data_IF_962569773351
#
_entry.id   IF_962569773351
#
_cell.length_a   1.000
_cell.length_b   1.000
_cell.length_c   1.000
_cell.angle_alpha   90.00
_cell.angle_beta   90.00
_cell.angle_gamma   90.00
#
_symmetry.space_group_name_H-M   'P 1'
#
loop_
_entity.id
_entity.type
_entity.pdbx_description
1 polymer ?
#
# COMPACT_ATOMS: atom_id res chain seq x y z
N UNK A 1 29.84 54.76 -8.90
CA UNK A 1 29.13 54.05 -8.57
C UNK A 1 28.60 53.27 -9.94
N UNK A 2 28.72 51.93 -10.08
CA UNK A 2 28.10 51.48 -10.63
C UNK A 2 26.86 50.59 -10.03
N UNK A 3 25.59 50.33 -11.06
CA UNK A 3 24.32 50.53 -10.21
C UNK A 3 24.33 49.02 -9.69
N UNK A 4 24.11 49.24 -8.23
CA UNK A 4 24.02 47.58 -7.43
C UNK A 4 25.47 47.69 -6.57
N UNK A 5 26.41 48.44 -6.90
CA UNK A 5 27.65 48.43 -6.08
C UNK A 5 27.46 49.61 -4.72
N UNK A 6 27.62 48.30 -3.47
CA UNK A 6 27.55 48.38 -1.98
C UNK A 6 29.04 49.00 -1.62
N UNK A 7 29.96 48.11 -1.75
CA UNK A 7 31.43 48.44 -1.26
C UNK A 7 32.17 48.14 -3.01
N UNK A 8 33.60 48.41 -2.89
CA UNK A 8 34.22 47.57 -3.84
C UNK A 8 34.43 46.30 -4.44
N UNK A 9 34.11 45.31 -3.34
CA UNK A 9 34.09 44.15 -3.71
C UNK A 9 33.04 43.60 -3.63
N UNK A 10 31.43 44.32 -2.98
CA UNK A 10 30.39 43.68 -2.34
C UNK A 10 29.14 44.79 -3.60
N UNK A 11 28.33 43.52 -3.90
CA UNK A 11 27.26 44.23 -4.46
C UNK A 11 25.60 43.42 -4.56
N UNK A 12 24.66 43.95 -4.85
CA UNK A 12 23.67 43.56 -4.39
C UNK A 12 23.41 42.11 -4.89
N UNK A 13 24.01 41.74 -6.35
CA UNK A 13 23.40 40.19 -7.29
C UNK A 13 24.19 39.48 -5.98
N UNK A 14 25.76 39.86 -5.18
CA UNK A 14 26.47 39.17 -4.38
C UNK A 14 25.36 38.72 -3.18
N UNK A 15 24.56 39.48 -2.58
CA UNK A 15 24.08 39.46 -1.27
C UNK A 15 22.79 38.78 -1.91
N UNK A 16 22.25 38.45 -2.38
CA UNK A 16 20.99 38.34 -2.47
C UNK A 16 21.12 36.69 -3.18
N UNK A 17 22.27 36.26 -3.83
CA UNK A 17 22.78 34.79 -3.95
C UNK A 17 23.38 34.39 -2.32
N UNK A 18 23.91 35.18 -1.55
CA UNK A 18 24.12 34.47 -0.43
C UNK A 18 22.41 34.35 0.87
N UNK A 19 21.68 35.38 0.44
CA UNK A 19 20.40 34.86 1.18
C UNK A 19 19.71 33.60 0.61
N UNK A 20 20.66 33.83 -0.64
CA UNK A 20 19.17 32.37 -1.29
C UNK A 20 20.21 31.19 -0.79
N UNK A 21 21.38 31.09 -0.54
CA UNK A 21 22.07 29.74 0.07
C UNK A 21 21.21 29.53 1.30
N UNK A 22 21.44 30.49 1.99
CA UNK A 22 20.90 30.83 3.44
C UNK A 22 19.49 30.09 3.62
N UNK A 23 18.68 30.85 2.71
CA UNK A 23 17.27 30.19 2.46
C UNK A 23 17.29 28.68 2.48
N UNK A 24 18.01 28.47 1.26
CA UNK A 24 17.93 27.23 0.70
C UNK A 24 18.84 25.98 1.88
N UNK A 25 19.75 26.39 2.29
CA UNK A 25 19.92 25.28 3.43
C UNK A 25 18.83 25.69 4.83
N UNK A 26 18.27 26.16 4.76
CA UNK A 26 17.47 26.57 5.62
C UNK A 26 15.74 25.75 5.38
N UNK A 27 15.63 25.69 4.29
CA UNK A 27 14.95 24.50 3.14
C UNK A 27 15.15 23.15 3.15
N UNK A 28 16.36 22.76 3.21
CA UNK A 28 16.91 21.74 3.56
C UNK A 28 16.55 20.69 4.92
N UNK A 29 17.51 22.05 5.67
CA UNK A 29 16.60 21.53 7.40
C UNK A 29 15.48 21.27 7.33
N UNK A 30 14.84 22.32 7.12
CA UNK A 30 12.95 22.28 7.21
C UNK A 30 12.83 20.70 6.30
N UNK A 31 12.94 20.45 5.54
CA UNK A 31 12.32 19.47 4.93
C UNK A 31 13.03 18.07 5.49
N UNK A 32 14.09 18.20 6.25
CA UNK A 32 14.46 16.66 6.05
C UNK A 32 13.93 16.94 7.83
N UNK A 33 13.50 17.74 8.68
CA UNK A 33 12.94 17.23 9.56
C UNK A 33 11.30 16.78 9.56
N UNK A 34 10.85 17.35 8.30
CA UNK A 34 9.59 16.88 8.06
C UNK A 34 9.13 15.60 7.73
N UNK A 35 10.20 15.31 6.90
CA UNK A 35 10.37 13.75 6.34
C UNK A 35 10.09 12.46 7.40
N UNK A 36 10.82 13.44 8.69
CA UNK A 36 10.97 12.21 10.05
C UNK A 36 9.72 11.92 10.94
N UNK A 37 8.74 12.56 10.06
CA UNK A 37 7.35 12.24 10.89
C UNK A 37 7.11 10.85 10.82
N UNK A 38 7.26 9.90 10.03
CA UNK A 38 6.64 8.45 9.77
C UNK A 38 7.75 7.40 9.76
N UNK A 39 8.09 6.10 10.39
CA UNK A 39 9.17 5.82 10.26
C UNK A 39 10.28 5.95 11.14
N UNK A 40 10.53 6.96 12.01
CA UNK A 40 11.50 7.13 12.17
C UNK A 40 10.93 7.32 14.32
N UNK A 41 11.79 6.81 15.30
CA UNK A 41 13.45 6.99 15.61
C UNK A 41 14.06 5.33 14.63
N UNK A 42 15.04 5.20 13.40
CA UNK A 42 15.44 4.10 12.80
C UNK A 42 16.16 3.18 13.69
N UNK A 43 15.89 2.09 13.37
CA UNK A 43 16.28 0.68 14.03
C UNK A 43 17.39 0.26 13.24
N UNK A 44 18.52 0.04 14.42
CA UNK A 44 19.67 -0.66 13.53
C UNK A 44 20.43 -1.47 14.49
N UNK A 45 20.85 -2.50 13.23
CA UNK A 45 20.96 -4.18 13.91
C UNK A 45 22.22 -3.88 14.13
N UNK A 46 22.52 -4.62 15.41
CA UNK A 46 24.16 -4.78 15.95
C UNK A 46 24.01 -6.09 16.08
N UNK A 47 25.55 -7.10 15.55
CA UNK A 47 26.16 -8.14 16.22
C UNK A 47 25.68 -8.00 17.65
N UNK A 48 25.04 -9.21 18.28
CA UNK A 48 25.43 -9.54 19.62
C UNK A 48 25.18 -8.10 20.60
N UNK A 49 24.15 -7.64 19.60
CA UNK A 49 23.59 -6.14 20.74
C UNK A 49 21.95 -5.87 20.82
N UNK A 50 21.48 -5.39 21.54
CA UNK A 50 19.84 -5.21 21.51
C UNK A 50 19.97 -3.36 20.12
N UNK A 51 18.62 -3.45 19.53
CA UNK A 51 18.31 -2.69 18.43
C UNK A 51 18.73 -1.47 19.34
N UNK A 52 19.59 -0.50 18.58
CA UNK A 52 19.05 1.16 18.58
C UNK A 52 18.33 1.30 18.09
N UNK A 53 17.51 2.34 18.67
CA UNK A 53 16.81 3.13 17.86
C UNK A 53 17.71 4.84 17.66
N UNK A 54 18.13 5.13 16.63
CA UNK A 54 18.73 6.64 15.64
C UNK A 54 17.97 7.51 15.41
N UNK A 55 17.71 8.85 15.63
CA UNK A 55 17.10 9.64 15.44
C UNK A 55 18.36 10.44 14.29
N UNK A 56 19.17 10.34 13.98
CA UNK A 56 20.16 11.44 13.33
C UNK A 56 20.48 12.20 13.76
N UNK A 57 21.25 13.02 13.42
CA UNK A 57 21.79 14.47 13.88
C UNK A 57 20.96 15.65 13.81
N UNK A 58 19.65 15.87 13.17
CA UNK A 58 18.62 16.78 13.20
C UNK A 58 17.64 16.57 14.60
N UNK A 59 17.91 15.15 15.08
CA UNK A 59 16.61 14.74 16.26
C UNK A 59 15.11 14.50 15.29
N UNK A 60 14.57 14.46 16.31
CA UNK A 60 13.06 14.17 15.83
C UNK A 60 11.91 15.42 15.99
N UNK A 61 11.47 15.72 15.04
CA UNK A 61 10.08 16.66 14.65
C UNK A 61 9.29 17.04 16.25
N UNK A 62 9.06 18.42 16.45
CA UNK A 62 8.02 17.89 17.47
C UNK A 62 6.80 17.60 16.37
N UNK A 63 5.71 16.49 17.35
CA UNK A 63 4.57 16.22 16.80
C UNK A 63 3.56 17.13 16.48
N UNK A 64 2.79 16.78 15.37
CA UNK A 64 1.70 17.23 14.75
C UNK A 64 0.36 16.45 14.49
N UNK A 65 -0.61 17.45 15.00
CA UNK A 65 -1.78 16.84 14.87
C UNK A 65 -2.60 16.66 14.07
N UNK A 66 -3.09 15.98 13.63
CA UNK A 66 -4.23 15.83 12.18
C UNK A 66 -5.48 15.58 12.45
N UNK A 67 -6.30 16.52 12.81
CA UNK A 67 -7.54 15.94 13.42
C UNK A 67 -8.54 15.51 12.06
N UNK A 68 -9.39 14.43 12.24
CA UNK A 68 -9.96 13.89 11.33
C UNK A 68 -11.75 13.94 11.65
N UNK A 69 -12.10 14.28 10.47
CA UNK A 69 -14.08 14.04 10.90
C UNK A 69 -14.11 12.77 11.37
N UNK A 70 -13.82 11.45 11.05
CA UNK A 70 -14.20 10.67 11.67
C UNK A 70 -13.78 9.61 12.24
N UNK A 71 -12.52 9.46 12.51
CA UNK A 71 -11.42 8.91 12.83
C UNK A 71 -10.53 9.29 13.86
N UNK A 72 -10.84 10.52 14.63
CA UNK A 72 -10.24 11.10 15.89
C UNK A 72 -9.04 11.84 15.55
N UNK A 73 -7.94 12.20 15.98
CA UNK A 73 -6.88 12.71 16.22
C UNK A 73 -5.65 12.03 15.88
N UNK A 74 -4.79 12.13 14.44
CA UNK A 74 -3.47 11.46 14.75
C UNK A 74 -2.53 12.19 14.68
N UNK A 75 -1.26 11.86 15.43
CA UNK A 75 0.39 12.45 15.63
C UNK A 75 1.21 11.79 14.78
N UNK A 76 2.19 12.82 14.82
CA UNK A 76 3.17 12.60 13.63
C UNK A 76 4.07 13.09 14.04
N UNK A 77 5.78 12.84 14.72
CA UNK A 77 5.77 11.48 14.89
C UNK A 77 5.01 10.52 16.19
N UNK A 78 4.62 9.26 15.82
CA UNK A 78 3.80 8.49 16.46
C UNK A 78 4.94 7.07 17.10
N UNK A 79 4.15 6.37 18.22
CA UNK A 79 5.15 5.40 18.58
C UNK A 79 4.27 3.99 18.15
N UNK A 80 3.56 4.03 17.36
CA UNK A 80 2.22 2.79 16.75
C UNK A 80 3.13 1.68 16.46
N UNK A 81 4.20 1.76 15.85
CA UNK A 81 5.01 0.88 15.10
C UNK A 81 5.94 -0.23 16.30
N UNK A 82 5.89 0.51 17.17
CA UNK A 82 6.20 0.13 18.66
C UNK A 82 6.07 -1.35 18.82
N UNK A 83 4.62 -1.81 18.39
CA UNK A 83 3.57 -2.31 19.07
C UNK A 83 3.70 -3.45 17.87
N UNK A 84 4.10 -3.30 16.86
CA UNK A 84 4.52 -4.51 15.88
C UNK A 84 4.97 -5.52 15.78
N UNK A 85 4.13 -6.87 15.51
CA UNK A 85 4.83 -8.00 15.93
C UNK A 85 6.36 -8.12 14.79
N UNK A 86 6.70 -9.47 16.16
CA UNK A 86 8.05 -10.00 15.10
C UNK A 86 7.97 -10.45 13.38
N UNK A 87 8.63 -9.85 13.02
CA UNK A 87 8.02 -10.62 11.08
C UNK A 87 8.74 -11.45 11.55
N UNK A 88 7.74 -12.35 10.32
CA UNK A 88 7.72 -13.83 10.49
C UNK A 88 8.61 -14.63 9.70
N UNK A 89 9.89 -14.65 9.58
CA UNK A 89 10.87 -15.02 9.25
C UNK A 89 12.20 -14.61 9.82
N UNK A 90 13.18 -15.47 9.13
CA UNK A 90 14.50 -15.37 9.43
C UNK A 90 15.61 -15.00 8.73
N UNK A 91 16.66 -14.44 9.98
CA UNK A 91 17.36 -13.58 8.74
C UNK A 91 18.58 -15.06 8.08
N UNK A 92 18.76 -15.02 6.67
CA UNK A 92 19.57 -16.29 5.97
C UNK A 92 20.94 -16.59 6.80
N UNK A 93 21.76 -15.16 7.13
CA UNK A 93 23.14 -15.09 7.66
C UNK A 93 23.50 -14.65 9.29
N UNK A 94 22.48 -13.86 9.60
CA UNK A 94 22.49 -13.28 11.16
C UNK A 94 23.46 -12.13 10.83
N UNK A 95 23.75 -12.02 10.18
CA UNK A 95 24.72 -10.71 10.29
C UNK A 95 23.81 -9.21 9.38
N UNK A 96 24.17 -8.24 10.11
CA UNK A 96 23.18 -6.96 9.73
C UNK A 96 22.95 -6.81 8.11
N UNK A 97 22.01 -6.37 7.35
CA UNK A 97 21.47 -6.07 6.29
C UNK A 97 21.18 -7.15 5.51
N UNK A 98 21.37 -8.77 6.33
CA UNK A 98 20.79 -10.02 5.54
C UNK A 98 19.63 -10.05 5.41
N UNK A 99 19.41 -10.54 3.83
CA UNK A 99 17.37 -10.36 3.94
C UNK A 99 17.19 -11.76 5.15
N UNK A 100 15.66 -11.53 5.02
CA UNK A 100 15.25 -12.19 5.53
C UNK A 100 14.15 -13.18 5.23
N UNK A 101 14.48 -14.65 4.81
CA UNK A 101 13.44 -15.50 4.56
C UNK A 101 12.36 -15.79 5.48
N UNK A 102 10.68 -15.96 4.69
CA UNK A 102 9.29 -16.02 5.47
C UNK A 102 9.75 -17.73 6.14
N UNK A 103 9.17 -17.64 7.31
CA UNK A 103 8.78 -19.21 7.99
C UNK A 103 7.50 -19.57 7.64
N UNK A 104 7.31 -20.68 7.27
CA UNK A 104 5.88 -21.17 6.66
C UNK A 104 5.78 -20.80 5.33
N UNK A 105 4.67 -20.67 5.01
CA UNK A 105 3.89 -20.47 3.52
C UNK A 105 4.25 -19.09 3.33
N UNK A 106 5.17 -18.51 3.09
CA UNK A 106 4.98 -17.64 2.36
C UNK A 106 4.49 -16.04 1.72
N UNK A 107 2.97 -16.62 1.36
CA UNK A 107 2.00 -16.28 0.67
C UNK A 107 0.81 -15.58 1.59
N UNK A 108 0.91 -16.27 3.12
CA UNK A 108 0.52 -15.84 4.40
C UNK A 108 1.38 -15.54 4.93
N UNK A 109 2.65 -15.35 5.10
CA UNK A 109 3.89 -14.98 6.16
C UNK A 109 3.26 -13.35 6.55
N UNK A 110 2.97 -12.45 5.87
CA UNK A 110 2.62 -11.45 6.26
C UNK A 110 4.64 -10.32 6.32
N UNK A 111 5.14 -11.13 4.93
CA UNK A 111 6.72 -10.35 4.80
C UNK A 111 6.66 -9.94 3.50
N UNK A 112 7.67 -8.86 3.30
CA UNK A 112 8.27 -8.53 1.92
C UNK A 112 7.24 -8.13 1.10
N UNK A 113 6.35 -8.58 -0.25
CA UNK A 113 5.73 -8.19 -1.13
C UNK A 113 4.60 -8.32 -0.30
N UNK A 114 3.93 -9.46 0.69
CA UNK A 114 3.08 -9.65 1.19
C UNK A 114 2.74 -8.69 2.91
N UNK A 115 4.18 -7.97 2.92
CA UNK A 115 4.10 -6.97 4.35
C UNK A 115 2.10 -5.86 4.24
N UNK A 116 1.66 -5.41 5.42
CA UNK A 116 0.84 -4.73 5.24
C UNK A 116 1.10 -3.88 6.59
N UNK A 117 0.88 -2.88 6.60
CA UNK A 117 0.46 -2.07 8.38
C UNK A 117 -0.79 -2.24 8.38
N UNK A 118 -1.09 -2.34 9.93
CA UNK A 118 -2.01 -2.65 10.99
C UNK A 118 -2.27 -1.77 10.98
N UNK A 119 -3.46 -0.83 9.86
CA UNK A 119 -4.19 0.46 10.00
C UNK A 119 -5.86 -0.05 10.67
N UNK A 120 -6.05 0.85 11.07
CA UNK A 120 -7.63 0.85 12.36
C UNK A 120 -8.19 -0.11 11.56
N UNK A 121 -9.16 -1.05 12.33
CA UNK A 121 -10.17 -2.64 11.70
C UNK A 121 -11.56 -1.35 11.84
N UNK A 122 -11.55 -0.26 11.16
CA UNK A 122 -12.85 0.40 10.75
C UNK A 122 -13.19 0.71 9.08
N UNK A 123 -14.08 1.21 8.75
CA UNK A 123 -14.58 0.86 7.37
C UNK A 123 -14.12 2.84 7.21
N UNK A 124 -13.00 3.26 6.23
CA UNK A 124 -13.31 4.46 5.73
C UNK A 124 -14.44 4.77 5.15
N UNK A 125 -14.84 6.49 5.10
CA UNK A 125 -15.63 7.29 5.67
C UNK A 125 -15.50 8.40 4.04
N UNK A 126 -16.59 8.32 3.35
CA UNK A 126 -17.28 9.31 2.48
C UNK A 126 -16.94 10.79 3.28
N UNK A 127 -17.02 12.12 2.66
CA UNK A 127 -17.30 13.58 3.53
C UNK A 127 -18.51 13.21 3.92
N UNK A 128 -20.04 12.89 3.73
CA UNK A 128 -20.94 12.94 4.30
C UNK A 128 -21.13 12.02 5.62
N UNK A 129 -19.90 11.26 5.57
CA UNK A 129 -19.82 9.94 6.58
C UNK A 129 -20.18 8.87 6.37
N UNK A 130 -20.88 8.35 5.13
CA UNK A 130 -21.48 7.28 4.63
C UNK A 130 -19.90 6.45 4.35
N UNK A 131 -20.45 4.75 4.70
CA UNK A 131 -19.27 3.81 4.30
C UNK A 131 -18.69 4.36 2.33
N UNK A 132 -16.99 4.20 2.27
CA UNK A 132 -16.37 4.61 1.19
C UNK A 132 -16.84 3.54 0.39
N UNK A 133 -15.94 2.40 0.72
CA UNK A 133 -15.80 1.66 -0.55
C UNK A 133 -17.12 0.56 0.07
N UNK A 134 -17.96 0.21 -1.02
CA UNK A 134 -18.79 -0.75 -1.04
C UNK A 134 -19.10 -1.89 -2.17
N UNK A 135 -20.48 -2.81 -1.97
CA UNK A 135 -20.51 -3.43 -3.18
C UNK A 135 -21.63 -2.57 -4.10
N UNK A 136 -21.67 -3.12 -5.65
CA UNK A 136 -22.18 -1.98 -6.28
C UNK A 136 -24.31 -2.20 -5.64
N UNK A 137 -24.35 -3.71 -5.59
CA UNK A 137 -25.27 -3.69 -5.08
C UNK A 137 -25.70 -2.79 -3.71
N UNK A 138 -25.26 -2.37 -3.41
CA UNK A 138 -25.34 -1.42 -2.32
C UNK A 138 -25.09 0.32 -2.34
N UNK A 139 -25.12 0.04 -3.35
CA UNK A 139 -24.40 1.87 -3.66
C UNK A 139 -25.99 2.24 -4.93
N UNK A 140 -27.13 2.62 -3.97
CA UNK A 140 -28.20 3.20 -5.38
C UNK A 140 -27.63 4.42 -6.20
N UNK A 141 -27.36 4.66 -7.57
CA UNK A 141 -27.29 5.78 -7.75
C UNK A 141 -26.31 5.71 -8.61
N UNK A 142 -25.23 4.25 -8.28
CA UNK A 142 -24.03 3.32 -9.40
C UNK A 142 -24.72 2.46 -10.33
N UNK A 143 -23.91 2.81 -11.52
CA UNK A 143 -23.82 1.76 -12.57
C UNK A 143 -22.44 1.65 -12.67
N UNK A 144 -22.65 0.91 -13.39
CA UNK A 144 -21.44 0.95 -14.73
C UNK A 144 -21.30 1.04 -15.76
N UNK A 145 -20.47 1.45 -16.55
CA UNK A 145 -20.81 2.38 -17.99
C UNK A 145 -21.05 1.83 -18.96
N UNK A 146 -22.37 1.80 -19.94
CA UNK A 146 -22.31 1.02 -20.60
C UNK A 146 -21.23 0.67 -22.24
N UNK A 147 -20.44 1.72 -22.36
CA UNK A 147 -19.48 1.49 -22.74
C UNK A 147 -18.13 0.25 -22.51
N UNK A 148 -17.99 0.27 -21.39
CA UNK A 148 -17.05 -1.26 -20.86
C UNK A 148 -18.15 -2.33 -20.87
N UNK A 149 -17.14 -3.34 -20.66
CA UNK A 149 -17.45 -4.74 -20.75
C UNK A 149 -17.74 -5.00 -18.45
N UNK A 150 -18.82 -5.24 -18.53
CA UNK A 150 -19.56 -5.63 -17.09
C UNK A 150 -18.66 -6.74 -16.86
N UNK A 151 -17.55 -6.92 -15.90
CA UNK A 151 -16.53 -7.86 -15.62
C UNK A 151 -17.72 -9.04 -14.97
N UNK A 152 -18.96 -8.68 -14.24
CA UNK A 152 -20.16 -9.62 -13.43
C UNK A 152 -20.16 -11.03 -14.33
N UNK A 153 -20.07 -11.99 -13.95
CA UNK A 153 -20.03 -13.13 -14.63
C UNK A 153 -19.05 -13.92 -15.42
N UNK A 154 -18.37 -12.90 -15.93
CA UNK A 154 -16.65 -13.30 -16.18
C UNK A 154 -15.80 -14.28 -15.02
N UNK A 155 -15.15 -15.23 -15.77
CA UNK A 155 -14.56 -15.87 -14.85
C UNK A 155 -13.41 -15.53 -14.79
N UNK A 156 -12.72 -15.72 -13.50
CA UNK A 156 -11.21 -15.04 -13.26
C UNK A 156 -9.96 -16.45 -13.37
N UNK A 157 -9.31 -15.76 -14.01
CA UNK A 157 -8.04 -16.92 -14.78
C UNK A 157 -6.92 -16.61 -14.16
N UNK A 158 -6.36 -16.94 -13.58
CA UNK A 158 -4.94 -16.95 -12.85
C UNK A 158 -3.64 -16.94 -13.49
N UNK A 159 -2.23 -16.99 -12.99
CA UNK A 159 -1.50 -16.51 -13.79
C UNK A 159 -0.87 -18.13 -14.36
N UNK A 160 -0.91 -19.38 -13.98
CA UNK A 160 -1.22 -20.52 -14.25
C UNK A 160 -2.22 -20.69 -15.38
N UNK A 161 -2.95 -19.82 -15.86
CA UNK A 161 -4.46 -19.71 -17.14
C UNK A 161 -5.15 -20.88 -16.54
N UNK A 162 -5.26 -20.92 -15.29
CA UNK A 162 -6.63 -22.15 -15.09
C UNK A 162 -7.44 -21.01 -14.50
N UNK A 163 -8.79 -21.72 -14.16
CA UNK A 163 -10.34 -20.74 -13.93
C UNK A 163 -10.13 -20.46 -12.27
N UNK A 164 -9.61 -19.50 -11.32
CA UNK A 164 -9.89 -19.37 -9.72
C UNK A 164 -10.87 -19.27 -9.41
N UNK A 165 -12.09 -18.72 -10.40
CA UNK A 165 -13.76 -18.43 -10.28
C UNK A 165 -14.23 -17.35 -10.61
N UNK A 166 -14.98 -16.92 -10.12
CA UNK A 166 -15.99 -16.05 -10.98
C UNK A 166 -16.31 -14.69 -10.57
N UNK A 167 -16.44 -13.40 -11.18
CA UNK A 167 -16.44 -12.18 -10.67
C UNK A 167 -18.05 -12.62 -10.43
N UNK A 168 -18.38 -12.01 -8.91
CA UNK A 168 -20.40 -12.16 -9.18
C UNK A 168 -20.51 -10.62 -8.40
N UNK A 169 -19.37 -9.76 -8.22
CA UNK A 169 -19.84 -8.43 -7.69
C UNK A 169 -18.60 -7.15 -8.43
N UNK A 170 -18.99 -5.67 -8.65
CA UNK A 170 -18.12 -4.70 -8.51
C UNK A 170 -18.07 -3.95 -7.37
N UNK A 171 -17.17 -3.61 -6.61
CA UNK A 171 -17.23 -3.15 -5.24
C UNK A 171 -16.21 -1.50 -5.61
N UNK A 172 -17.08 -0.03 -5.50
CA UNK A 172 -17.04 0.91 -6.02
C UNK A 172 -16.81 1.53 -4.78
N UNK A 173 -16.01 3.01 -5.20
CA UNK A 173 -15.35 3.81 -4.51
C UNK A 173 -16.69 5.05 -4.20
N UNK A 174 -16.91 5.73 -3.09
CA UNK A 174 -18.14 6.89 -3.48
C UNK A 174 -17.90 7.91 -3.56
N UNK A 175 -16.74 8.15 -2.66
CA UNK A 175 -16.35 9.93 -3.23
C UNK A 175 -15.47 9.72 -4.40
N UNK A 176 -14.83 8.69 -5.31
CA UNK A 176 -14.24 8.88 -6.36
C UNK A 176 -14.38 8.48 -7.77
N UNK A 177 -15.71 7.49 -7.40
CA UNK A 177 -16.43 7.52 -8.83
C UNK A 177 -15.28 6.30 -9.58
N UNK A 178 -14.79 4.63 -9.01
CA UNK A 178 -14.16 4.36 -9.77
C UNK A 178 -14.21 2.77 -9.16
N UNK A 179 -14.23 1.93 -9.59
CA UNK A 179 -14.10 0.68 -9.15
C UNK A 179 -12.95 0.26 -7.91
N UNK A 180 -12.84 -0.19 -7.30
CA UNK A 180 -12.06 -0.51 -6.36
C UNK A 180 -11.31 -2.53 -5.88
N UNK A 181 -12.79 -2.95 -6.55
CA UNK A 181 -12.66 -4.21 -6.52
C UNK A 181 -12.83 -4.87 -7.23
N UNK A 182 -13.21 -6.51 -7.38
CA UNK A 182 -14.19 -7.44 -8.02
C UNK A 182 -14.31 -8.21 -7.02
N UNK A 183 -15.91 -8.63 -6.61
CA UNK A 183 -16.33 -9.82 -5.63
C UNK A 183 -16.36 -10.87 -6.67
N UNK A 184 -14.62 -11.91 -6.04
CA UNK A 184 -14.76 -13.37 -6.77
C UNK A 184 -16.02 -14.36 -6.14
N UNK A 185 -16.21 -15.21 -6.52
CA UNK A 185 -16.79 -16.46 -5.78
C UNK A 185 -15.58 -17.59 -6.96
N UNK A 186 -15.21 -18.28 -5.61
CA UNK A 186 -13.99 -19.19 -5.50
C UNK A 186 -14.25 -20.43 -5.88
N UNK A 187 -13.87 -21.26 -6.59
CA UNK A 187 -14.08 -22.97 -6.54
C UNK A 187 -14.59 -23.68 -5.79
N UNK A 188 -13.84 -22.95 -4.32
CA UNK A 188 -14.59 -23.68 -2.96
C UNK A 188 -15.66 -22.77 -2.16
N UNK A 189 -16.13 -21.98 -3.54
CA UNK A 189 -17.52 -20.96 -2.82
C UNK A 189 -17.28 -19.78 -1.76
N UNK A 190 -15.65 -19.76 -1.84
CA UNK A 190 -15.79 -18.50 -0.64
C UNK A 190 -16.01 -17.42 -1.75
N UNK A 191 -15.98 -15.94 -0.99
CA UNK A 191 -16.38 -14.99 -1.56
C UNK A 191 -15.08 -14.04 -1.03
N UNK A 192 -14.25 -13.59 -1.72
CA UNK A 192 -13.01 -12.55 -1.58
C UNK A 192 -13.38 -11.91 -2.90
N UNK A 193 -12.27 -11.07 -2.21
CA UNK A 193 -12.04 -9.63 -3.10
C UNK A 193 -10.36 -9.36 -3.74
N UNK A 194 -10.82 -8.98 -5.51
CA UNK A 194 -9.67 -8.91 -6.00
C UNK A 194 -9.54 -7.57 -6.70
N UNK A 195 -8.26 -6.73 -5.58
CA UNK A 195 -8.61 -5.33 -6.37
C UNK A 195 -7.98 -4.93 -7.66
N UNK A 196 -8.76 -3.89 -8.28
CA UNK A 196 -8.88 -3.46 -9.72
C UNK A 196 -7.49 -3.73 -10.13
N UNK A 197 -6.69 -3.23 -9.66
CA UNK A 197 -4.87 -2.73 -10.67
C UNK A 197 -4.13 -4.28 -10.48
N UNK A 198 -4.82 -5.42 -10.03
CA UNK A 198 -4.38 -6.61 -10.03
C UNK A 198 -4.89 -7.46 -11.06
N UNK A 199 -5.86 -7.14 -11.42
CA UNK A 199 -7.32 -7.73 -12.46
C UNK A 199 -7.10 -6.40 -13.74
N UNK A 200 -6.85 -7.59 -14.92
CA UNK A 200 -7.30 -6.81 -16.43
C UNK A 200 -8.55 -7.83 -16.79
N UNK A 201 -9.45 -6.94 -17.46
CA UNK A 201 -10.34 -7.23 -17.75
C UNK A 201 -10.22 -7.29 -19.39
N UNK A 202 -10.50 -8.04 -19.81
CA UNK A 202 -10.13 -8.75 -21.49
C UNK A 202 -11.22 -8.85 -22.35
N UNK A 203 -11.66 -7.70 -23.27
CA UNK A 203 -13.03 -8.40 -24.43
C UNK A 203 -12.20 -8.82 -25.40
N UNK A 204 -12.52 -9.95 -25.57
CA UNK A 204 -11.75 -11.14 -26.51
C UNK A 204 -12.55 -12.13 -27.09
N UNK A 205 -12.49 -12.12 -28.67
CA UNK A 205 -13.72 -12.97 -28.97
C UNK A 205 -13.56 -14.20 -29.52
N UNK A 206 -11.96 -14.19 -29.20
CA UNK A 206 -11.63 -15.29 -29.73
C UNK A 206 -11.58 -16.50 -28.37
N UNK A 207 -10.81 -16.06 -27.67
CA UNK A 207 -10.84 -16.90 -26.01
C UNK A 207 -11.99 -16.78 -25.36
N UNK A 208 -12.77 -15.84 -25.63
CA UNK A 208 -13.50 -15.37 -24.61
C UNK A 208 -13.19 -13.98 -23.43
N UNK A 209 -14.55 -13.22 -23.08
CA UNK A 209 -14.50 -12.58 -21.80
C UNK A 209 -13.97 -12.93 -20.66
N UNK A 210 -12.86 -12.40 -20.13
CA UNK A 210 -12.51 -12.95 -18.93
C UNK A 210 -11.98 -11.95 -18.23
N UNK A 211 -11.45 -12.19 -17.02
CA UNK A 211 -10.62 -11.42 -16.01
C UNK A 211 -9.16 -12.19 -16.19
N UNK A 212 -8.46 -11.36 -16.17
CA UNK A 212 -6.80 -12.36 -15.95
C UNK A 212 -6.08 -11.50 -14.48
N UNK A 213 -5.42 -13.01 -13.99
CA UNK A 213 -4.88 -11.96 -12.38
C UNK A 213 -3.44 -12.59 -12.76
N UNK A 214 -2.25 -11.94 -12.95
CA UNK A 214 -0.86 -12.18 -12.83
C UNK A 214 -0.11 -12.71 -11.75
N UNK A 215 -0.57 -11.93 -10.49
CA UNK A 215 -0.02 -12.46 -9.35
C UNK A 215 -0.04 -12.89 -8.74
N UNK A 216 -1.02 -13.99 -9.14
CA UNK A 216 -1.65 -15.50 -7.95
C UNK A 216 -1.51 -16.73 -8.86
N UNK A 217 -1.68 -17.61 -8.77
CA UNK A 217 -2.13 -18.53 -9.54
C UNK A 217 -3.63 -19.08 -9.08
N UNK A 218 -4.49 -20.22 -10.23
CA UNK A 218 -6.01 -20.32 -9.37
C UNK A 218 -6.27 -20.52 -8.14
N UNK A 219 -5.55 -21.63 -7.73
CA UNK A 219 -5.80 -22.74 -6.32
C UNK A 219 -4.92 -21.35 -5.50
N UNK A 220 -4.79 -20.37 -5.62
CA UNK A 220 -4.60 -19.36 -4.34
C UNK A 220 -5.67 -18.12 -4.24
N UNK A 221 -6.41 -18.67 -5.23
CA UNK A 221 -7.48 -17.41 -4.66
C UNK A 221 -8.21 -18.06 -3.40
N UNK A 222 -8.11 -19.95 -3.07
CA UNK A 222 -8.46 -20.30 -1.59
C UNK A 222 -7.71 -19.32 -0.62
N UNK A 223 -6.67 -18.89 -0.79
CA UNK A 223 -5.81 -18.20 0.24
C UNK A 223 -6.19 -16.48 0.87
N UNK A 224 -6.70 -15.71 -0.05
CA UNK A 224 -6.97 -14.56 -0.20
C UNK A 224 -8.11 -14.42 1.50
N UNK A 225 -7.42 -13.16 2.14
CA UNK A 225 -8.39 -13.13 3.06
C UNK A 225 -9.80 -12.57 3.07
N UNK A 226 -10.54 -12.70 3.80
CA UNK A 226 -11.95 -12.90 3.68
C UNK A 226 -12.39 -10.96 4.40
N UNK A 227 -13.49 -10.27 3.74
CA UNK A 227 -14.00 -9.62 4.85
C UNK A 227 -14.74 -10.04 6.12
N UNK A 228 -15.25 -9.33 7.21
CA UNK A 228 -16.24 -9.46 8.15
C UNK A 228 -17.36 -9.34 7.36
N UNK A 229 -17.87 -8.51 6.92
CA UNK A 229 -19.08 -8.30 6.46
C UNK A 229 -18.98 -8.24 4.90
N UNK A 230 -20.07 -8.96 4.22
CA UNK A 230 -20.48 -8.40 2.57
C UNK A 230 -20.17 -7.32 1.95
N UNK A 231 -20.79 -6.45 3.14
CA UNK A 231 -21.49 -5.06 2.25
C UNK A 231 -20.47 -3.61 2.57
N UNK A 232 -19.17 -4.33 3.47
CA UNK A 232 -17.89 -3.33 3.72
C UNK A 232 -16.74 -3.38 3.93
N UNK A 233 -15.41 -2.94 3.53
CA UNK A 233 -14.50 -3.21 3.68
C UNK A 233 -13.90 -2.57 4.91
N UNK A 234 -13.16 -2.76 6.02
CA UNK A 234 -12.08 -2.02 6.70
C UNK A 234 -10.77 -1.56 6.37
N UNK A 235 -10.37 -0.68 6.67
CA UNK A 235 -8.57 -0.17 6.42
C UNK A 235 -7.73 -1.05 6.44
N UNK A 236 -8.05 -2.05 7.62
CA UNK A 236 -7.34 -3.32 7.61
C UNK A 236 -7.49 -4.67 6.60
N UNK A 237 -8.80 -4.51 6.33
CA UNK A 237 -9.21 -5.77 5.83
C UNK A 237 -8.63 -5.18 4.24
N UNK A 238 -8.79 -3.81 3.39
CA UNK A 238 -7.95 -3.31 2.52
C UNK A 238 -6.62 -3.46 2.70
N UNK A 239 -5.84 -3.49 3.40
CA UNK A 239 -4.24 -3.77 3.67
C UNK A 239 -4.50 -5.18 3.44
N UNK A 240 -4.71 -6.41 4.28
CA UNK A 240 -4.70 -7.32 3.87
C UNK A 240 -4.71 -8.11 2.64
N UNK A 241 -5.84 -8.09 2.16
CA UNK A 241 -6.28 -8.40 0.77
C UNK A 241 -5.35 -7.68 -0.44
N UNK A 242 -4.94 -6.41 -0.57
CA UNK A 242 -3.71 -5.80 -1.15
C UNK A 242 -2.42 -6.60 -1.38
N UNK A 243 -2.28 -6.64 0.40
CA UNK A 243 -1.00 -7.48 0.28
C UNK A 243 -0.45 -9.12 0.27
N UNK A 244 -2.04 -9.71 0.36
CA UNK A 244 -2.34 -11.13 -0.62
C UNK A 244 -1.74 -11.33 -1.98
N UNK A 245 -2.43 -10.46 -2.72
CA UNK A 245 -1.79 -10.41 -4.12
C UNK A 245 -0.74 -10.01 -4.65
N UNK A 246 -0.48 -8.87 -3.58
CA UNK A 246 1.18 -8.38 -3.32
C UNK A 246 2.31 -9.77 -3.34
N UNK A 247 2.05 -10.23 -2.41
CA UNK A 247 2.41 -11.95 -2.14
C UNK A 247 3.13 -12.20 -3.06
N UNK A 248 1.69 -12.59 -4.03
CA UNK A 248 1.91 -13.61 -5.07
C UNK A 248 3.08 -13.14 -6.45
N UNK A 249 3.02 -11.39 -6.51
CA UNK A 249 4.26 -11.24 -7.29
C UNK A 249 6.03 -11.82 -7.42
N UNK A 250 6.09 -12.49 -5.69
CA UNK A 250 7.24 -12.85 -5.40
C UNK A 250 6.90 -14.40 -5.03
N UNK A 251 5.91 -14.78 -4.45
CA UNK A 251 5.68 -15.98 -4.27
C UNK A 251 4.85 -17.08 -4.48
N UNK A 252 4.45 -16.27 -5.77
CA UNK A 252 3.02 -17.54 -6.26
C UNK A 252 3.92 -18.62 -7.15
N UNK A 253 4.72 -18.78 -7.29
CA UNK A 253 5.65 -19.76 -7.69
C UNK A 253 7.24 -20.04 -6.90
N UNK A 254 7.97 -21.17 -7.06
CA UNK A 254 9.66 -20.59 -6.19
C UNK A 254 10.55 -20.13 -7.64
N UNK A 255 9.82 -19.91 -8.65
CA UNK A 255 10.69 -19.49 -9.65
C UNK A 255 10.71 -18.21 -9.84
N UNK A 256 9.95 -17.39 -9.37
CA UNK A 256 9.69 -16.02 -8.73
C UNK A 256 10.51 -15.52 -7.59
N UNK A 257 11.35 -15.91 -6.70
CA UNK A 257 12.01 -15.44 -6.61
C UNK A 257 13.27 -16.10 -6.58
N UNK A 258 13.70 -16.48 -8.23
CA UNK A 258 15.18 -16.86 -8.01
C UNK A 258 15.11 -15.62 -9.66
N UNK A 259 16.55 -15.65 -9.38
CA UNK A 259 17.29 -14.37 -10.87
C UNK A 259 16.79 -14.91 -12.41
N UNK A 260 16.39 -13.92 -12.46
CA UNK A 260 16.00 -14.15 -14.48
C UNK A 260 16.50 -14.93 -15.16
N UNK A 261 18.00 -14.98 -14.79
CA UNK A 261 18.70 -15.15 -15.68
C UNK A 261 19.97 -16.16 -15.20
#
# INVERSE_FOLDING_TARGET
MGTGAITEYVDVAQLVLYLFWLFFAGLVYYLTMESKREGFPLESDRPNRPVRKESGILGIPKPKVYKTAFHGEFHAPHHRDDQEPPVAGKSLTGMPGSPVEPTGDPMTSGIGPGAFTRRMDVVDRTVEGNVKIVPLRSAPGFSLAHQDLDPRGLPVVGADGQVGGKVVEAWVDRSEHLIRYLEVETQGHRKVLLPMNFAVVHRDRIKGNRVTVQSILAGQFEGVPTTKSPDQITLLEEERVMAYFGAGTLFATPERREPLF
#
